data_IF_517485950092
#
_entry.id   IF_517485950092
#
_cell.length_a   1.000
_cell.length_b   1.000
_cell.length_c   1.000
_cell.angle_alpha   90.00
_cell.angle_beta   90.00
_cell.angle_gamma   90.00
#
_symmetry.space_group_name_H-M   'P 1'
#
loop_
_entity.id
_entity.type
_entity.pdbx_description
1 polymer ?
#
# COMPACT_ATOMS: atom_id res chain seq x y z
N UNK A 1 0.41 -18.09 1.60
CA UNK A 1 0.40 -16.51 1.31
C UNK A 1 0.95 -15.90 1.30
N UNK A 2 1.63 -14.92 0.84
CA UNK A 2 2.53 -14.04 1.27
C UNK A 2 1.78 -12.87 1.62
N UNK A 3 2.23 -12.05 3.05
CA UNK A 3 1.65 -10.66 3.16
C UNK A 3 3.13 -9.72 2.97
N UNK A 4 2.48 -9.09 1.99
CA UNK A 4 3.92 -8.22 1.41
C UNK A 4 3.51 -6.80 2.19
N UNK A 5 4.23 -6.25 2.97
CA UNK A 5 4.30 -4.97 3.90
C UNK A 5 4.45 -4.14 2.97
N UNK A 6 4.05 -2.63 3.25
CA UNK A 6 4.04 -1.63 2.74
C UNK A 6 3.80 0.19 3.31
N UNK A 7 4.39 0.68 3.43
CA UNK A 7 4.59 2.04 4.12
C UNK A 7 5.60 3.05 3.98
N UNK A 8 4.69 4.72 3.58
CA UNK A 8 5.81 5.25 3.72
C UNK A 8 6.31 5.91 5.65
N UNK A 9 7.45 6.61 5.31
CA UNK A 9 7.57 6.95 6.75
C UNK A 9 7.27 8.15 7.28
N UNK A 10 7.33 9.01 8.40
CA UNK A 10 6.75 10.24 8.53
C UNK A 10 7.77 11.73 7.99
N UNK A 11 8.60 11.39 7.41
CA UNK A 11 9.42 12.40 6.53
C UNK A 11 8.71 12.40 5.15
N UNK A 12 8.61 11.20 4.44
CA UNK A 12 8.18 11.09 3.53
C UNK A 12 6.24 11.41 3.28
N UNK A 13 5.43 11.30 4.42
CA UNK A 13 4.37 11.90 4.58
C UNK A 13 4.45 13.40 4.35
N UNK A 14 5.32 13.95 5.07
CA UNK A 14 5.43 15.35 5.58
C UNK A 14 5.98 16.15 4.00
N UNK A 15 6.53 14.97 3.07
CA UNK A 15 6.98 15.59 1.72
C UNK A 15 5.77 15.52 0.73
N UNK A 16 4.98 15.04 1.42
CA UNK A 16 3.67 14.52 0.40
C UNK A 16 4.06 13.90 -0.77
N UNK A 17 4.90 12.76 -0.35
CA UNK A 17 5.32 11.92 -1.54
C UNK A 17 4.66 10.08 -0.71
N UNK A 18 3.70 10.30 0.23
CA UNK A 18 3.06 8.94 0.37
C UNK A 18 2.29 8.14 -0.50
N UNK A 19 1.50 8.93 -1.41
CA UNK A 19 1.12 7.99 -2.58
C UNK A 19 2.29 7.09 -3.43
N UNK A 20 3.34 8.14 -3.64
CA UNK A 20 4.89 7.72 -4.01
C UNK A 20 5.57 6.47 -4.30
N UNK A 21 6.01 6.40 -2.53
CA UNK A 21 6.46 5.46 -1.65
C UNK A 21 5.29 4.42 -2.41
N UNK A 22 3.84 4.08 -1.67
CA UNK A 22 3.47 3.13 -1.93
C UNK A 22 3.28 2.24 -3.20
N UNK A 23 3.70 3.45 -4.32
CA UNK A 23 3.60 3.16 -5.82
C UNK A 23 4.97 1.97 -6.03
N UNK A 24 6.07 2.64 -5.80
CA UNK A 24 7.32 2.17 -6.22
C UNK A 24 7.39 0.77 -4.95
N UNK A 25 7.08 0.68 -3.89
CA UNK A 25 6.90 -0.11 -3.27
C UNK A 25 6.33 -1.46 -3.55
N UNK A 26 4.62 -0.94 -4.26
CA UNK A 26 4.33 -1.76 -5.04
C UNK A 26 5.16 -2.63 -6.11
N UNK A 27 5.54 -1.99 -7.23
CA UNK A 27 5.93 -2.17 -8.05
C UNK A 27 7.12 -2.52 -8.02
N UNK A 28 8.25 -2.38 -6.84
CA UNK A 28 9.42 -3.15 -6.50
C UNK A 28 9.03 -4.08 -5.59
N UNK A 29 8.16 -4.98 -5.04
CA UNK A 29 7.83 -5.89 -4.41
C UNK A 29 6.78 -7.18 -4.22
N UNK A 30 5.87 -6.53 -5.53
CA UNK A 30 4.91 -7.30 -6.03
C UNK A 30 5.12 -8.10 -7.18
N UNK A 31 5.58 -9.78 -6.98
CA UNK A 31 5.71 -10.09 -8.15
C UNK A 31 4.75 -10.22 -9.57
N UNK A 32 4.56 -10.31 -10.64
CA UNK A 32 3.85 -11.00 -11.43
C UNK A 32 2.84 -12.06 -11.28
N UNK A 33 3.64 -13.11 -10.47
CA UNK A 33 2.95 -14.26 -10.03
C UNK A 33 2.23 -14.28 -9.52
N UNK A 34 1.66 -12.18 -8.60
CA UNK A 34 0.91 -12.56 -7.24
C UNK A 34 -0.81 -12.43 -7.87
N UNK A 35 -1.56 -13.28 -7.17
CA UNK A 35 -3.00 -13.46 -6.58
C UNK A 35 -3.74 -12.83 -5.68
N UNK A 36 -4.66 -12.64 -6.08
CA UNK A 36 -5.45 -12.78 -4.89
C UNK A 36 -5.67 -14.00 -4.21
N UNK A 37 -5.47 -14.98 -4.29
CA UNK A 37 -4.94 -16.32 -3.88
C UNK A 37 -4.45 -16.37 -2.91
N UNK A 38 -2.86 -16.19 -3.16
CA UNK A 38 -1.56 -16.28 -3.00
C UNK A 38 -0.91 -14.55 -2.24
N UNK A 39 -1.33 -13.99 -2.05
CA UNK A 39 -0.96 -12.54 -2.11
C UNK A 39 -1.68 -11.59 -0.94
N UNK A 40 -1.50 -10.74 -0.33
CA UNK A 40 -2.45 -9.90 0.66
C UNK A 40 -1.33 -8.74 0.83
N UNK A 41 -1.67 -7.50 0.66
CA UNK A 41 -1.41 -6.37 1.06
C UNK A 41 -1.59 -5.84 2.14
N UNK A 42 -0.24 -5.47 2.83
CA UNK A 42 -0.53 -4.83 4.51
C UNK A 42 0.01 -3.44 4.34
N UNK A 43 -1.09 -2.39 4.49
CA UNK A 43 -0.40 -1.26 4.18
C UNK A 43 -0.31 -0.55 5.75
N UNK A 44 0.76 -0.18 6.22
CA UNK A 44 1.84 0.34 7.56
C UNK A 44 1.63 1.70 7.53
N UNK A 45 0.94 2.56 8.08
CA UNK A 45 1.37 3.96 8.06
C UNK A 45 2.41 4.09 9.15
N UNK A 46 3.98 4.03 8.49
CA UNK A 46 5.01 3.64 9.56
C UNK A 46 5.16 5.49 9.96
N UNK A 47 4.49 5.94 9.59
CA UNK A 47 4.51 7.90 9.63
C UNK A 47 3.90 7.72 11.45
N UNK A 48 3.06 7.13 11.50
CA UNK A 48 2.13 7.35 13.11
C UNK A 48 3.05 6.51 13.91
N UNK A 49 3.76 5.40 13.00
CA UNK A 49 4.16 4.25 14.22
C UNK A 49 5.09 5.01 15.10
N UNK A 50 4.79 5.05 17.03
CA UNK A 50 5.91 5.31 17.95
C UNK A 50 5.90 6.70 17.94
N UNK A 51 4.73 7.72 17.34
CA UNK A 51 4.51 9.05 17.45
C UNK A 51 3.34 10.07 17.98
N UNK A 52 2.70 8.83 18.98
CA UNK A 52 1.33 8.71 19.04
C UNK A 52 -0.11 9.48 18.23
N UNK A 53 0.61 9.45 17.09
CA UNK A 53 -0.21 9.78 16.15
C UNK A 53 -1.04 8.56 15.79
N UNK A 54 -2.52 8.75 15.07
CA UNK A 54 -2.98 7.87 14.86
C UNK A 54 -3.96 8.13 13.57
N UNK A 55 -3.71 7.40 11.87
CA UNK A 55 -4.80 7.88 11.00
C UNK A 55 -5.68 7.81 11.49
N UNK A 56 -6.38 8.59 10.49
CA UNK A 56 -7.72 9.08 10.44
C UNK A 56 -8.27 7.94 9.36
N UNK A 57 -9.43 7.59 9.67
CA UNK A 57 -10.21 6.60 8.45
C UNK A 57 -9.89 7.11 6.86
N UNK A 58 -9.98 8.62 6.58
CA UNK A 58 -9.83 9.13 5.15
C UNK A 58 -8.28 9.08 4.87
N UNK A 59 -7.08 9.23 5.86
CA UNK A 59 -6.20 8.51 5.48
C UNK A 59 -5.73 7.00 5.13
N UNK A 60 -6.69 6.17 5.61
CA UNK A 60 -6.16 4.92 5.67
C UNK A 60 -7.37 4.84 4.29
N UNK A 61 -8.21 5.19 3.63
CA UNK A 61 -9.20 4.94 2.86
C UNK A 61 -8.45 5.61 1.27
N UNK A 62 -7.50 6.85 1.56
CA UNK A 62 -7.32 7.07 0.53
C UNK A 62 -5.89 6.17 -0.07
N UNK A 63 -5.18 5.46 1.18
CA UNK A 63 -3.95 4.82 0.52
C UNK A 63 -4.58 3.49 -0.01
N UNK A 64 -5.42 3.21 0.90
CA UNK A 64 -6.19 1.76 0.05
C UNK A 64 -7.07 1.67 -1.16
N UNK A 65 -7.26 2.85 -1.65
CA UNK A 65 -7.81 3.41 -2.83
C UNK A 65 -6.65 3.43 -3.74
N UNK A 66 -5.70 4.25 -3.57
CA UNK A 66 -4.56 4.18 -4.60
C UNK A 66 -3.57 2.78 -4.65
N UNK A 67 -3.59 1.67 -3.56
CA UNK A 67 -3.37 0.37 -3.72
C UNK A 67 -3.94 -0.36 -4.09
N UNK A 68 -5.38 -0.65 -4.60
CA UNK A 68 -5.76 -0.70 -5.22
C UNK A 68 -5.79 -0.54 -6.62
N UNK A 69 -6.00 0.63 -6.57
CA UNK A 69 -5.71 1.33 -7.70
C UNK A 69 -4.59 0.51 -8.95
N UNK A 70 -3.24 0.48 -8.03
CA UNK A 70 -2.11 0.31 -8.67
C UNK A 70 -1.62 -0.73 -9.44
N UNK A 71 -2.29 -1.98 -8.18
CA UNK A 71 -2.21 -3.32 -8.03
C UNK A 71 -3.60 -4.00 -9.34
N UNK A 72 -4.35 -3.00 -9.80
CA UNK A 72 -4.99 -3.67 -10.99
C UNK A 72 -4.64 -3.02 -12.24
N UNK A 73 -3.31 -2.13 -11.95
CA UNK A 73 -2.71 -1.55 -13.31
C UNK A 73 -1.56 -2.26 -13.69
N UNK A 74 -1.08 -2.73 -12.28
CA UNK A 74 0.05 -4.05 -12.28
C UNK A 74 -0.30 -5.85 -12.79
N UNK A 75 -1.53 -5.97 -12.65
CA UNK A 75 -1.80 -7.36 -12.45
C UNK A 75 -3.23 -7.63 -13.39
N UNK A 76 -3.49 -6.70 -13.42
CA UNK A 76 -5.07 -6.11 -14.17
C UNK A 76 -6.29 -6.30 -13.13
N UNK A 77 -7.66 -6.70 -13.71
CA UNK A 77 -8.90 -6.52 -12.72
C UNK A 77 -9.18 -7.62 -12.02
N UNK A 78 -8.32 -8.64 -11.88
CA UNK A 78 -8.14 -9.35 -10.88
C UNK A 78 -7.78 -9.17 -9.73
N UNK A 79 -6.81 -8.29 -9.56
CA UNK A 79 -6.05 -7.92 -8.52
C UNK A 79 -6.81 -6.99 -7.54
N UNK A 80 -8.00 -6.52 -8.15
CA UNK A 80 -9.44 -5.42 -7.17
C UNK A 80 -9.26 -6.21 -5.99
N UNK A 81 -9.84 -7.40 -5.85
CA UNK A 81 -10.08 -8.23 -4.87
C UNK A 81 -9.09 -8.70 -4.11
N UNK A 82 -7.80 -8.31 -4.61
CA UNK A 82 -6.65 -8.97 -3.39
C UNK A 82 -7.32 -8.09 -1.67
N UNK A 83 -6.80 -8.68 -1.24
CA UNK A 83 -7.10 -7.53 0.30
C UNK A 83 -5.95 -7.00 0.64
#
# INVERSE_FOLDING_TARGET
VAIICIGETRAEREAGATLDVLSRQLEGSVPTSATAANTIIAYEPVWAIGTGLTPTAADVAEAHAHIRGKLTGLLGDAAARMR
#
